data_IF_636737314339
#
_entry.id   IF_636737314339
#
_cell.length_a   1.000
_cell.length_b   1.000
_cell.length_c   1.000
_cell.angle_alpha   90.00
_cell.angle_beta   90.00
_cell.angle_gamma   90.00
#
_symmetry.space_group_name_H-M   'P 1'
#
loop_
_entity.id
_entity.type
_entity.pdbx_description
1 polymer ?
#
# COMPACT_ATOMS: atom_id res chain seq x y z
N UNK A 1 12.03 15.64 -16.10
CA UNK A 1 11.67 14.15 -16.24
C UNK A 1 12.42 13.10 -14.69
N UNK A 2 14.05 13.50 -14.73
CA UNK A 2 14.59 12.37 -13.65
C UNK A 2 13.88 12.76 -12.50
N UNK A 3 13.67 13.84 -11.92
CA UNK A 3 13.20 14.08 -10.40
C UNK A 3 12.24 13.59 -10.09
N UNK A 4 11.31 12.83 -11.09
CA UNK A 4 10.13 12.14 -10.87
C UNK A 4 10.51 10.61 -11.06
N UNK A 5 11.55 10.11 -11.50
CA UNK A 5 11.51 8.61 -11.46
C UNK A 5 12.32 7.96 -10.49
N UNK A 6 13.35 9.03 -9.52
CA UNK A 6 13.85 8.99 -8.08
C UNK A 6 12.74 9.00 -7.24
N UNK A 7 11.91 9.78 -7.43
CA UNK A 7 10.35 9.95 -7.06
C UNK A 7 9.93 8.56 -6.53
N UNK A 8 9.30 8.52 -7.71
CA UNK A 8 8.85 6.91 -7.75
C UNK A 8 9.16 5.72 -6.97
N UNK A 9 10.60 5.62 -7.61
CA UNK A 9 11.57 4.61 -7.04
C UNK A 9 11.57 4.57 -5.73
N UNK A 10 11.66 6.21 -4.71
CA UNK A 10 11.80 5.86 -3.33
C UNK A 10 10.43 5.51 -2.93
N UNK A 11 9.40 5.99 -3.26
CA UNK A 11 7.75 5.46 -2.86
C UNK A 11 8.06 4.07 -3.02
N UNK A 12 8.71 3.52 -4.26
CA UNK A 12 8.40 2.19 -4.45
C UNK A 12 8.70 0.94 -3.59
N UNK A 13 10.20 2.00 -3.10
CA UNK A 13 10.90 0.68 -1.54
C UNK A 13 10.07 1.04 -0.56
N UNK A 14 9.83 2.05 0.04
CA UNK A 14 8.73 2.25 1.11
C UNK A 14 7.52 0.91 1.00
N UNK A 15 6.86 0.83 -0.22
CA UNK A 15 6.06 -0.15 -0.05
C UNK A 15 6.99 -1.76 -0.39
N UNK A 16 7.98 -1.98 -1.04
CA UNK A 16 8.89 -3.03 -0.32
C UNK A 16 9.09 -3.41 0.52
N UNK A 17 9.46 -2.59 1.19
CA UNK A 17 10.04 -2.61 2.97
C UNK A 17 8.67 -3.13 3.63
N UNK A 18 7.73 -2.23 3.74
CA UNK A 18 6.11 -2.60 4.06
C UNK A 18 5.79 -3.89 3.96
N UNK A 19 5.92 -4.51 2.60
CA UNK A 19 5.54 -6.13 1.75
C UNK A 19 6.15 -6.72 2.76
N UNK A 20 7.58 -6.52 3.01
CA UNK A 20 8.59 -7.67 3.63
C UNK A 20 8.07 -7.53 5.10
N UNK A 21 7.94 -6.45 5.62
CA UNK A 21 7.20 -6.43 6.83
C UNK A 21 6.10 -7.57 7.10
N UNK A 22 5.18 -7.08 6.43
CA UNK A 22 3.45 -7.79 6.07
C UNK A 22 4.00 -9.19 6.10
N UNK A 23 4.84 -9.19 5.45
CA UNK A 23 5.05 -10.81 4.99
C UNK A 23 5.78 -11.50 5.94
N UNK A 24 6.51 -11.01 6.99
CA UNK A 24 7.41 -11.75 7.98
C UNK A 24 6.37 -11.69 9.16
N UNK A 25 5.27 -11.66 9.16
CA UNK A 25 4.56 -11.46 10.51
C UNK A 25 3.65 -13.35 10.50
N UNK A 26 3.20 -13.32 11.67
CA UNK A 26 2.62 -14.95 12.08
C UNK A 26 1.59 -14.64 11.19
N UNK A 27 0.77 -15.78 10.86
CA UNK A 27 -0.13 -16.36 9.90
C UNK A 27 -1.55 -15.75 10.51
N UNK A 28 -1.46 -15.35 11.76
CA UNK A 28 -2.48 -15.35 12.93
C UNK A 28 -2.87 -13.58 12.89
N UNK A 29 -1.50 -13.67 12.55
CA UNK A 29 -1.90 -11.73 12.74
C UNK A 29 -1.80 -11.40 11.19
N UNK A 30 -1.28 -11.63 9.65
CA UNK A 30 -1.96 -11.35 8.78
C UNK A 30 -3.33 -11.48 8.39
N UNK A 31 -3.98 -12.63 9.22
CA UNK A 31 -5.10 -13.28 9.16
C UNK A 31 -6.04 -12.13 9.93
N UNK A 32 -5.72 -11.54 10.71
CA UNK A 32 -6.26 -10.68 11.64
C UNK A 32 -6.47 -9.23 11.07
N UNK A 33 -5.52 -8.92 10.18
CA UNK A 33 -5.26 -7.70 9.12
C UNK A 33 -5.94 -8.03 7.93
N UNK A 34 -6.07 -9.30 7.59
CA UNK A 34 -7.14 -9.60 6.19
C UNK A 34 -8.08 -8.66 5.58
N UNK A 35 -9.11 -8.31 6.66
CA UNK A 35 -10.22 -7.35 6.30
C UNK A 35 -9.65 -5.57 5.85
N UNK A 36 -8.47 -5.60 6.84
CA UNK A 36 -8.30 -4.25 6.46
C UNK A 36 -7.60 -4.72 4.91
N UNK A 37 -7.07 -5.23 5.17
CA UNK A 37 -6.41 -5.75 3.37
C UNK A 37 -7.37 -5.10 2.17
N UNK A 38 -8.42 -6.50 2.80
CA UNK A 38 -9.63 -6.34 1.71
C UNK A 38 -9.82 -5.45 1.37
N UNK A 39 -10.55 -4.30 2.25
CA UNK A 39 -11.09 -3.44 1.86
C UNK A 39 -10.37 -2.37 1.15
N UNK A 40 -9.02 -2.05 1.87
CA UNK A 40 -8.03 -1.13 1.21
C UNK A 40 -7.78 -1.57 -0.55
N UNK A 41 -7.33 -2.94 -0.64
CA UNK A 41 -7.16 -3.34 -1.96
C UNK A 41 -8.67 -2.89 -3.40
N UNK A 42 -9.75 -3.09 -2.22
CA UNK A 42 -10.82 -2.33 -2.85
C UNK A 42 -11.16 -1.23 -3.57
N UNK A 43 -10.62 -0.57 -2.47
CA UNK A 43 -10.69 0.89 -2.47
C UNK A 43 -9.06 1.69 -3.82
N UNK A 44 -8.29 0.52 -3.71
CA UNK A 44 -7.36 0.78 -4.78
C UNK A 44 -7.60 0.39 -6.35
N UNK A 45 -8.55 -0.18 -6.28
CA UNK A 45 -8.49 -1.23 -7.66
C UNK A 45 -9.04 -0.76 -8.53
N UNK A 46 -9.41 0.77 -8.56
CA UNK A 46 -9.95 1.30 -9.78
C UNK A 46 -8.54 2.90 -9.48
N UNK A 47 -7.18 2.76 -9.34
CA UNK A 47 -6.23 3.11 -9.46
C UNK A 47 -5.81 2.30 -10.91
N UNK A 48 -5.44 3.45 -11.73
CA UNK A 48 -5.00 2.37 -13.00
C UNK A 48 -3.28 2.52 -13.38
N UNK A 49 -3.09 3.63 -12.98
CA UNK A 49 -1.53 3.45 -12.94
C UNK A 49 -0.49 4.04 -11.70
N UNK A 50 0.64 3.72 -11.75
CA UNK A 50 1.74 3.68 -10.14
C UNK A 50 1.30 4.70 -10.01
N UNK A 51 1.73 6.42 -10.98
CA UNK A 51 1.23 7.69 -10.62
C UNK A 51 0.10 8.02 -10.14
N UNK A 52 -1.07 7.31 -10.29
CA UNK A 52 -2.13 7.59 -9.29
C UNK A 52 -1.94 6.82 -8.34
N UNK A 53 -1.72 5.69 -8.16
CA UNK A 53 -1.33 5.05 -6.40
C UNK A 53 -0.62 6.19 -5.69
N UNK A 54 0.90 7.04 -6.33
CA UNK A 54 1.61 7.46 -5.44
C UNK A 54 0.53 8.91 -4.80
N UNK A 55 -0.10 9.36 -5.76
CA UNK A 55 -1.21 10.47 -5.36
C UNK A 55 -1.82 10.00 -4.45
N UNK A 56 -2.29 9.13 -4.15
CA UNK A 56 -3.58 8.55 -3.19
C UNK A 56 -2.72 7.60 -2.18
N UNK A 57 -1.43 7.14 -1.87
CA UNK A 57 -0.47 7.17 -1.10
C UNK A 57 0.18 8.47 -0.23
N UNK A 58 0.34 9.61 -0.65
CA UNK A 58 0.64 10.57 -0.62
C UNK A 58 -0.40 11.41 0.33
N UNK A 59 -2.09 11.46 -0.63
CA UNK A 59 -2.71 11.98 0.33
C UNK A 59 -3.53 11.27 1.62
N UNK A 60 -3.45 10.06 2.05
CA UNK A 60 -3.31 9.29 3.09
C UNK A 60 -2.32 9.83 4.08
N UNK A 61 -1.09 9.94 3.43
CA UNK A 61 0.00 9.79 4.81
C UNK A 61 0.70 11.63 4.83
N UNK A 62 -0.31 12.45 4.11
CA UNK A 62 0.05 13.82 3.82
C UNK A 62 0.36 14.74 5.38
N UNK A 63 -0.08 15.78 6.20
CA UNK A 63 0.51 16.37 6.93
C UNK A 63 -0.51 16.09 8.47
N UNK A 64 -2.14 15.69 8.10
CA UNK A 64 -2.51 14.94 8.95
C UNK A 64 -2.70 13.58 9.62
N UNK A 65 -1.63 13.44 8.73
CA UNK A 65 -1.50 12.21 9.36
C UNK A 65 -2.07 10.81 9.86
N UNK A 66 -2.84 10.64 8.75
CA UNK A 66 -4.13 9.64 9.60
C UNK A 66 -4.37 8.58 8.12
N UNK A 67 -2.91 7.54 8.57
CA UNK A 67 -3.56 6.18 7.78
C UNK A 67 -5.05 6.04 7.77
N UNK A 68 -5.24 5.61 6.44
CA UNK A 68 -6.73 5.13 6.52
C UNK A 68 -6.88 4.31 7.14
N UNK A 69 -6.39 3.04 7.48
CA UNK A 69 -7.03 1.74 8.55
C UNK A 69 -7.27 1.80 10.00
N UNK A 70 -6.22 2.82 10.31
CA UNK A 70 -6.65 3.01 11.86
C UNK A 70 -8.43 3.88 12.19
N UNK A 71 -8.51 4.79 11.12
CA UNK A 71 -9.70 4.84 10.89
C UNK A 71 -10.86 4.41 10.82
N UNK A 72 -10.53 3.12 9.90
CA UNK A 72 -11.68 2.11 9.54
C UNK A 72 -11.65 1.09 10.40
N UNK A 73 -10.48 0.58 11.46
CA UNK A 73 -10.01 0.16 12.27
C UNK A 73 -9.21 0.12 13.05
N UNK A 74 -9.80 0.81 14.04
CA UNK A 74 -9.43 1.03 15.38
C UNK A 74 -8.53 0.84 15.80
N UNK A 75 -9.28 -0.94 16.24
CA UNK A 75 -8.33 -1.58 16.98
C UNK A 75 -6.46 -1.92 16.54
N UNK A 76 -6.60 -1.68 14.89
CA UNK A 76 -4.95 -1.64 14.49
C UNK A 76 -4.25 -0.52 15.22
N UNK A 77 -3.14 -1.08 15.66
CA UNK A 77 -1.58 0.12 15.99
C UNK A 77 -1.46 0.56 15.01
N UNK A 78 -0.78 2.12 15.04
CA UNK A 78 -0.27 2.31 13.66
C UNK A 78 0.60 1.91 12.85
N UNK A 79 1.17 1.24 13.85
CA UNK A 79 2.96 0.92 13.04
C UNK A 79 2.23 -0.71 11.99
N UNK A 80 0.94 -1.45 12.84
CA UNK A 80 0.61 -2.31 12.22
C UNK A 80 -0.32 -1.75 10.86
N UNK A 81 -1.03 -1.08 11.19
CA UNK A 81 -1.79 0.01 9.71
C UNK A 81 -1.04 0.39 8.31
N UNK A 82 0.31 1.04 9.18
CA UNK A 82 1.28 1.43 8.06
C UNK A 82 1.74 0.14 7.18
N UNK A 83 2.35 -0.51 8.03
CA UNK A 83 2.57 -1.97 7.29
C UNK A 83 1.40 -2.91 6.09
N UNK A 84 0.25 -2.71 6.53
CA UNK A 84 -1.04 -3.38 5.86
C UNK A 84 -1.20 -1.78 4.73
N UNK A 85 -1.03 -0.70 4.91
CA UNK A 85 -1.05 0.29 4.01
C UNK A 85 -0.01 0.06 2.72
N UNK A 86 1.24 0.12 3.09
CA UNK A 86 2.03 -0.36 2.32
C UNK A 86 2.10 -1.52 1.24
N UNK A 87 1.33 -2.63 1.95
CA UNK A 87 1.69 -4.12 1.54
C UNK A 87 0.62 -3.70 0.67
N UNK A 88 -0.73 -3.08 0.88
CA UNK A 88 -1.86 -2.86 -0.31
C UNK A 88 -1.05 -2.22 -1.61
N UNK A 89 -0.53 -0.89 -1.45
CA UNK A 89 -0.11 -0.34 -2.44
C UNK A 89 1.14 -1.00 -2.64
N UNK A 90 1.94 -1.83 -2.54
CA UNK A 90 2.48 -2.76 -3.29
C UNK A 90 1.86 -3.74 -3.97
N UNK A 91 1.13 -4.54 -3.86
CA UNK A 91 0.23 -5.30 -4.50
C UNK A 91 -0.51 -5.10 -5.66
N UNK A 92 -1.17 -3.74 -5.14
CA UNK A 92 -1.19 -3.12 -6.83
C UNK A 92 -0.56 -2.76 -7.60
N UNK A 93 0.62 -2.17 -7.41
CA UNK A 93 1.51 -1.24 -8.48
C UNK A 93 1.88 -2.76 -8.98
N UNK A 94 1.49 -3.79 -8.34
CA UNK A 94 2.40 -5.19 -8.99
C UNK A 94 1.66 -5.90 -9.78
N UNK A 95 0.12 -5.71 -9.28
CA UNK A 95 -0.81 -6.11 -10.44
C UNK A 95 -0.99 -5.12 -11.49
N UNK A 96 -0.83 -3.77 -11.46
CA UNK A 96 -0.48 -3.14 -12.10
C UNK A 96 0.65 -2.85 -13.65
N UNK A 97 1.73 -3.67 -12.82
CA UNK A 97 2.99 -3.19 -13.97
C UNK A 97 3.30 -4.94 -14.65
N UNK A 98 2.52 -5.89 -13.50
CA UNK A 98 2.02 -7.23 -14.35
C UNK A 98 1.13 -7.55 -15.47
N UNK A 99 0.42 -6.30 -16.28
CA UNK A 99 -0.44 -5.88 -16.58
C UNK A 99 0.07 -5.94 -17.44
N UNK A 100 1.52 -6.01 -18.26
CA UNK A 100 2.09 -6.00 -20.12
C UNK A 100 2.23 -7.51 -19.37
N UNK A 101 2.11 -8.57 -19.76
CA UNK A 101 1.75 -9.90 -20.59
C UNK A 101 0.82 -10.43 -21.32
N UNK A 102 0.76 -9.72 -22.29
CA UNK A 102 -0.52 -10.84 -23.28
C UNK A 102 -0.11 -9.74 -24.72
N UNK A 103 0.90 -10.08 -25.55
CA UNK A 103 0.83 -10.01 -26.97
C UNK A 103 2.40 -10.80 -27.35
#
# INVERSE_FOLDING_TARGET
MQKNEAYRHAVRGVWEEGHAVYASWPVEKQASAQPGVDALLAWLADAGSEDELIDRYMALNGPAGSARLPRLYPELTLHTALAVEDECFWRRAAAIGGGVTSA
#
